data_IF_098654568789
#
_entry.id   IF_098654568789
#
_cell.length_a   1.000
_cell.length_b   1.000
_cell.length_c   1.000
_cell.angle_alpha   90.00
_cell.angle_beta   90.00
_cell.angle_gamma   90.00
#
_symmetry.space_group_name_H-M   'P 1'
#
loop_
_entity.id
_entity.type
_entity.pdbx_description
1 polymer ?
#
# COMPACT_ATOMS: atom_id res chain seq x y z
N UNK A 1 48.11 -17.63 -10.22
CA UNK A 1 48.77 -17.62 -11.85
C UNK A 1 48.10 -17.45 -12.70
N UNK A 2 48.92 -16.14 -13.34
CA UNK A 2 49.02 -15.90 -15.13
C UNK A 2 47.36 -15.84 -15.09
N UNK A 3 46.92 -14.14 -15.78
CA UNK A 3 47.70 -13.58 -16.73
C UNK A 3 47.55 -12.34 -17.24
N UNK A 4 48.52 -11.45 -17.58
CA UNK A 4 48.86 -9.96 -17.62
C UNK A 4 49.02 -10.54 -19.32
N UNK A 5 48.32 -9.78 -19.96
CA UNK A 5 48.52 -9.06 -21.35
C UNK A 5 48.94 -8.09 -21.22
N UNK A 6 50.51 -7.99 -21.63
CA UNK A 6 51.00 -6.72 -21.93
C UNK A 6 50.72 -6.59 -23.74
N UNK A 7 51.32 -5.02 -23.80
CA UNK A 7 51.78 -4.58 -25.04
C UNK A 7 50.28 -4.01 -25.79
N UNK A 8 50.80 -2.73 -26.02
CA UNK A 8 51.11 -1.40 -27.03
C UNK A 8 51.66 -0.62 -26.26
N UNK A 9 52.55 -0.65 -26.57
CA UNK A 9 53.71 0.65 -26.54
C UNK A 9 53.46 1.98 -27.31
N UNK A 10 52.93 2.98 -26.66
CA UNK A 10 53.31 4.51 -27.49
C UNK A 10 53.54 5.07 -26.82
N UNK A 11 54.66 5.37 -26.83
CA UNK A 11 55.72 6.53 -25.96
C UNK A 11 55.25 7.80 -26.81
N UNK A 12 54.47 8.78 -26.39
CA UNK A 12 54.79 10.12 -26.82
C UNK A 12 54.41 10.89 -25.71
N UNK A 13 55.19 12.24 -25.41
CA UNK A 13 55.38 12.63 -23.76
C UNK A 13 54.42 13.97 -23.58
N UNK A 14 54.83 14.32 -22.43
CA UNK A 14 54.63 15.28 -21.65
C UNK A 14 53.10 16.76 -21.75
N UNK A 15 52.59 15.86 -20.58
CA UNK A 15 52.08 17.67 -19.79
C UNK A 15 50.54 18.40 -20.54
N UNK A 16 49.84 18.44 -19.81
CA UNK A 16 48.83 19.37 -19.03
C UNK A 16 48.28 18.57 -18.20
N UNK A 17 47.95 19.12 -17.13
CA UNK A 17 47.26 18.76 -15.97
C UNK A 17 45.62 18.96 -15.68
N UNK A 18 44.87 18.15 -15.06
CA UNK A 18 44.25 18.84 -14.17
C UNK A 18 43.57 17.86 -13.33
N UNK A 19 43.61 17.99 -12.11
CA UNK A 19 43.02 18.00 -10.71
C UNK A 19 42.56 16.55 -10.73
N UNK A 20 43.17 15.68 -9.65
CA UNK A 20 42.27 14.37 -8.94
C UNK A 20 41.95 15.17 -7.86
N UNK A 21 40.14 15.41 -7.91
CA UNK A 21 39.88 16.19 -6.66
C UNK A 21 39.68 14.89 -6.28
N UNK A 22 39.86 14.64 -4.86
CA UNK A 22 39.80 13.67 -4.03
C UNK A 22 38.20 13.56 -3.30
N UNK A 23 37.31 12.55 -4.24
CA UNK A 23 36.04 12.18 -3.22
C UNK A 23 36.18 11.87 -2.45
N UNK A 24 35.69 12.21 -0.95
CA UNK A 24 35.24 12.21 0.29
C UNK A 24 34.00 10.94 -0.28
N UNK A 25 34.67 10.14 0.74
CA UNK A 25 33.77 8.11 1.06
C UNK A 25 32.47 9.24 2.20
N UNK A 26 31.36 9.39 1.20
CA UNK A 26 30.23 9.94 2.10
C UNK A 26 29.00 9.25 1.00
N UNK A 27 28.95 7.59 1.00
CA UNK A 27 27.93 6.69 0.08
C UNK A 27 26.80 6.62 1.04
N UNK A 28 26.02 7.69 1.86
CA UNK A 28 24.90 7.93 2.27
C UNK A 28 24.22 7.02 0.29
N UNK A 29 23.86 6.16 0.42
CA UNK A 29 23.21 5.25 -1.04
C UNK A 29 21.75 5.45 -0.23
N UNK A 30 20.67 5.95 -0.33
CA UNK A 30 19.49 4.84 -0.65
C UNK A 30 18.73 6.03 -2.04
N UNK A 31 19.39 5.84 -3.23
CA UNK A 31 18.24 6.39 -4.42
C UNK A 31 17.92 4.90 -4.71
N UNK A 32 16.59 4.63 -5.40
CA UNK A 32 16.65 3.54 -5.79
C UNK A 32 14.95 4.18 -6.87
N UNK A 33 15.33 4.71 -7.84
CA UNK A 33 14.23 5.10 -9.06
C UNK A 33 14.33 3.70 -9.91
N UNK A 34 13.70 2.50 -10.40
CA UNK A 34 12.81 1.81 -11.43
C UNK A 34 11.44 1.56 -11.41
N UNK A 35 11.40 1.87 -12.55
CA UNK A 35 9.99 2.25 -13.02
C UNK A 35 9.96 0.75 -13.54
N UNK A 36 9.07 -0.16 -12.87
CA UNK A 36 8.62 -1.60 -13.04
C UNK A 36 7.77 -1.96 -11.66
N UNK A 37 6.39 -2.31 -12.50
CA UNK A 37 5.36 -2.69 -12.16
C UNK A 37 5.20 -3.84 -11.01
N UNK A 38 5.21 -3.73 -9.85
CA UNK A 38 5.79 -5.01 -8.59
C UNK A 38 4.72 -4.23 -7.38
N UNK A 39 3.86 -4.83 -7.28
CA UNK A 39 2.71 -4.91 -6.20
C UNK A 39 2.66 -5.54 -5.22
N UNK A 40 4.11 -6.02 -5.18
CA UNK A 40 4.69 -7.38 -4.06
C UNK A 40 5.79 -6.32 -3.25
N UNK A 41 6.11 -4.82 -4.30
CA UNK A 41 7.51 -4.59 -3.06
C UNK A 41 7.05 -2.85 -1.99
N UNK A 42 5.70 -2.93 -1.79
CA UNK A 42 4.96 -2.11 -0.97
C UNK A 42 5.04 -3.25 -0.13
N UNK A 43 5.14 -4.18 0.21
CA UNK A 43 5.02 -5.26 1.39
C UNK A 43 6.61 -4.37 2.52
N UNK A 44 7.34 -4.22 2.01
CA UNK A 44 8.57 -5.16 2.69
C UNK A 44 8.66 -3.87 3.62
N UNK A 45 8.20 -2.60 3.96
CA UNK A 45 8.46 -2.31 5.47
C UNK A 45 7.21 -1.60 5.97
N UNK A 46 5.75 -2.58 5.69
CA UNK A 46 4.84 -2.42 6.75
C UNK A 46 4.82 -3.09 8.02
N UNK A 47 4.78 -2.56 8.77
CA UNK A 47 4.75 -2.59 9.87
C UNK A 47 3.63 -2.38 11.15
N UNK A 48 2.81 -3.44 11.74
CA UNK A 48 1.57 -2.66 12.08
C UNK A 48 2.01 -1.34 13.32
N UNK A 49 1.20 -0.19 13.42
CA UNK A 49 1.52 0.85 13.86
C UNK A 49 0.36 0.57 15.03
N UNK A 50 -0.59 -0.23 14.71
CA UNK A 50 -1.29 -0.21 16.53
C UNK A 50 -1.96 -1.88 16.61
N UNK A 51 -2.29 -2.56 17.15
CA UNK A 51 -3.50 -3.66 17.72
C UNK A 51 -4.62 -3.77 17.01
N UNK A 52 -5.05 -4.63 16.10
CA UNK A 52 -6.41 -4.56 15.98
C UNK A 52 -7.60 -5.32 17.05
N UNK A 53 -8.92 -4.61 16.65
CA UNK A 53 -9.88 -5.20 17.96
C UNK A 53 -10.21 -7.09 17.38
N UNK A 54 -10.95 -7.64 17.94
CA UNK A 54 -11.15 -8.85 17.05
C UNK A 54 -12.29 -8.33 15.59
N UNK A 55 -11.80 -9.97 15.10
CA UNK A 55 -12.68 -9.81 13.65
C UNK A 55 -12.17 -9.05 12.60
N UNK A 56 -10.81 -8.01 13.24
CA UNK A 56 -9.83 -7.25 12.57
C UNK A 56 -8.32 -8.00 12.15
N UNK A 57 -8.08 -6.90 11.09
CA UNK A 57 -6.79 -7.63 10.45
C UNK A 57 -5.77 -6.33 10.20
N UNK A 58 -4.52 -5.71 10.20
CA UNK A 58 -4.33 -4.59 10.08
C UNK A 58 -3.22 -5.10 8.81
N UNK A 59 -3.98 -3.85 7.75
CA UNK A 59 -3.71 -3.71 6.40
C UNK A 59 -2.87 -2.65 6.00
N UNK A 60 -2.10 -2.81 5.48
CA UNK A 60 -0.94 -1.80 5.32
C UNK A 60 -1.52 -0.68 3.92
N UNK A 61 -2.12 -1.44 3.59
CA UNK A 61 -2.92 -0.75 1.82
C UNK A 61 -4.63 -1.02 2.05
N UNK A 62 -5.16 -0.74 2.43
CA UNK A 62 -6.60 -0.92 2.51
C UNK A 62 -7.52 0.48 1.95
N UNK A 63 -8.85 0.36 1.43
CA UNK A 63 -9.71 1.40 0.96
C UNK A 63 -9.81 2.49 2.33
N UNK A 64 -10.44 3.31 1.63
CA UNK A 64 -10.63 4.32 2.75
C UNK A 64 -11.82 4.27 3.47
N UNK A 65 -12.40 3.27 3.13
CA UNK A 65 -13.57 2.95 3.64
C UNK A 65 -13.99 1.74 4.43
N UNK A 66 -14.33 1.15 5.12
CA UNK A 66 -14.82 -0.04 5.70
C UNK A 66 -16.36 -0.44 5.50
N UNK A 67 -16.93 -1.51 4.95
CA UNK A 67 -18.63 -1.88 4.92
C UNK A 67 -19.25 -1.86 6.07
N UNK A 68 -19.90 -1.21 6.56
CA UNK A 68 -20.82 -1.40 7.43
C UNK A 68 -22.56 -2.48 7.05
N UNK A 69 -23.15 -2.57 7.99
CA UNK A 69 -24.49 -3.33 7.18
C UNK A 69 -25.26 -2.63 6.64
N UNK A 70 -25.12 -1.29 6.44
CA UNK A 70 -25.85 -0.55 6.39
C UNK A 70 -24.99 0.73 5.23
N UNK A 71 -24.02 0.31 5.14
CA UNK A 71 -23.09 1.20 4.00
C UNK A 71 -23.04 0.86 2.64
N UNK A 72 -22.82 1.61 1.73
CA UNK A 72 -22.07 1.50 0.51
C UNK A 72 -20.58 1.76 -0.03
N UNK A 73 -19.91 0.87 -0.87
CA UNK A 73 -18.78 0.96 -0.75
C UNK A 73 -18.15 2.74 -1.82
N UNK A 74 -17.59 3.19 -1.53
CA UNK A 74 -17.50 4.97 -2.01
C UNK A 74 -15.83 4.90 -2.55
N UNK A 75 -15.72 5.38 -3.86
CA UNK A 75 -14.34 5.13 -4.55
C UNK A 75 -13.60 6.47 -3.81
N UNK A 76 -12.57 5.75 -3.73
CA UNK A 76 -10.95 6.50 -2.73
C UNK A 76 -10.11 6.82 -3.72
N UNK A 77 -10.37 6.54 -5.37
CA UNK A 77 -8.84 6.74 -6.15
C UNK A 77 -8.22 5.58 -5.61
N UNK A 78 -6.91 6.32 -6.22
CA UNK A 78 -5.22 5.14 -5.57
C UNK A 78 -4.78 5.23 -4.54
N UNK A 79 -5.49 6.21 -3.56
CA UNK A 79 -4.94 6.20 -2.00
C UNK A 79 -5.82 4.84 -0.68
N UNK A 80 -4.67 4.35 -0.36
CA UNK A 80 -4.77 3.50 0.82
C UNK A 80 -4.14 3.94 2.06
N UNK A 81 -4.86 3.26 2.79
CA UNK A 81 -4.62 3.70 4.32
C UNK A 81 -4.01 2.62 5.13
N UNK A 82 -3.50 2.66 6.09
CA UNK A 82 -2.78 1.77 6.67
C UNK A 82 -3.32 1.89 8.30
N UNK A 83 -4.39 0.72 8.04
CA UNK A 83 -5.24 0.51 9.51
C UNK A 83 -5.65 -0.62 9.60
N UNK A 84 -6.62 -1.17 10.61
CA UNK A 84 -7.17 -2.12 11.05
C UNK A 84 -8.44 -2.75 10.33
N UNK A 85 -8.61 -3.41 9.81
CA UNK A 85 -10.00 -3.36 8.95
C UNK A 85 -10.63 -5.18 8.93
N UNK A 86 -12.37 -5.25 9.13
CA UNK A 86 -12.44 -6.56 9.02
C UNK A 86 -11.98 -7.70 8.39
N UNK A 87 -11.98 -8.77 8.29
CA UNK A 87 -11.47 -9.89 8.24
C UNK A 87 -12.36 -10.09 7.26
N UNK A 88 -11.90 -10.98 6.20
CA UNK A 88 -12.79 -11.31 4.81
C UNK A 88 -14.24 -12.19 5.40
N UNK A 89 -15.13 -11.57 5.13
CA UNK A 89 -16.34 -11.77 5.51
C UNK A 89 -17.79 -11.18 6.33
N UNK A 90 -16.63 -10.21 7.22
CA UNK A 90 -16.64 -9.72 8.15
C UNK A 90 -17.18 -8.02 7.42
N UNK A 91 -18.02 -7.47 8.39
CA UNK A 91 -17.96 -5.95 8.22
C UNK A 91 -18.71 -5.43 9.15
N UNK A 92 -18.47 -3.77 9.20
CA UNK A 92 -18.82 -2.94 10.62
C UNK A 92 -20.35 -3.06 10.67
N UNK A 93 -20.99 -3.14 12.15
CA UNK A 93 -22.17 -3.37 12.73
C UNK A 93 -22.70 -1.87 12.36
N UNK A 94 -22.14 -1.16 12.75
CA UNK A 94 -22.32 0.87 12.15
C UNK A 94 -21.08 1.16 11.66
N UNK A 95 -21.04 2.42 11.36
CA UNK A 95 -19.55 3.24 10.82
C UNK A 95 -18.56 3.57 12.20
N UNK A 96 -17.21 2.46 12.24
CA UNK A 96 -16.82 2.59 13.43
C UNK A 96 -17.19 1.56 14.36
N UNK A 97 -18.04 1.07 14.48
CA UNK A 97 -18.68 0.00 15.45
C UNK A 97 -17.60 -1.28 15.29
N UNK A 98 -17.52 -2.31 15.90
CA UNK A 98 -16.80 -3.97 15.75
C UNK A 98 -17.67 -4.41 14.59
N UNK A 99 -16.24 -4.95 14.29
CA UNK A 99 -16.96 -6.31 13.11
C UNK A 99 -17.18 -7.51 13.27
N UNK A 100 -18.13 -7.73 12.27
CA UNK A 100 -19.37 -8.73 12.66
C UNK A 100 -19.46 -9.75 11.30
N UNK A 101 -19.65 -10.97 11.10
CA UNK A 101 -19.95 -11.60 10.06
C UNK A 101 -21.12 -10.94 9.19
N UNK A 102 -21.14 -10.89 8.25
CA UNK A 102 -22.25 -10.21 7.29
C UNK A 102 -23.65 -10.55 7.16
N UNK A 103 -23.69 -11.95 7.28
CA UNK A 103 -24.77 -12.63 7.01
C UNK A 103 -25.16 -12.20 8.79
N UNK A 104 -24.85 -11.46 9.91
CA UNK A 104 -25.55 -11.35 10.91
C UNK A 104 -26.36 -10.11 10.66
N UNK A 105 -25.76 -9.11 9.71
CA UNK A 105 -26.54 -7.54 9.43
C UNK A 105 -28.34 -7.75 9.21
N UNK A 106 -28.37 -7.44 10.19
CA UNK A 106 -30.43 -7.45 9.66
C UNK A 106 -30.84 -6.50 8.74
N UNK A 107 -31.24 -7.19 8.07
CA UNK A 107 -32.07 -6.69 6.72
C UNK A 107 -32.76 -5.40 7.03
N UNK A 108 -32.73 -4.23 6.47
CA UNK A 108 -34.11 -3.33 6.92
C UNK A 108 -35.23 -3.36 6.61
N UNK A 109 -36.30 -4.03 7.36
CA UNK A 109 -37.53 -4.16 6.89
C UNK A 109 -37.99 -3.24 6.38
N UNK A 110 -38.11 -3.28 4.90
CA UNK A 110 -38.67 -2.35 3.53
C UNK A 110 -39.99 -2.26 4.90
N UNK A 111 -40.74 -0.90 4.96
CA UNK A 111 -41.91 -0.63 5.43
C UNK A 111 -43.04 -1.00 4.11
N UNK A 112 -43.92 -1.91 4.70
CA UNK A 112 -44.57 -2.30 3.50
C UNK A 112 -45.85 -1.17 3.24
N UNK A 113 -45.29 -0.06 1.96
CA UNK A 113 -45.78 0.82 1.71
C UNK A 113 -47.47 0.44 1.62
N UNK A 114 -48.29 0.23 2.30
CA UNK A 114 -49.47 0.06 2.36
C UNK A 114 -49.94 0.79 0.96
N UNK A 115 -49.90 0.40 0.09
CA UNK A 115 -51.00 1.10 -0.79
C UNK A 115 -52.54 1.31 -0.41
N UNK A 116 -52.70 2.46 -0.19
CA UNK A 116 -53.74 2.81 0.42
C UNK A 116 -54.41 3.57 -1.25
N UNK A 117 -54.49 2.18 -1.85
CA UNK A 117 -55.83 2.35 -3.07
C UNK A 117 -56.81 2.32 -2.57
N UNK A 118 -57.59 2.93 -1.77
CA UNK A 118 -58.61 3.63 -1.10
C UNK A 118 -59.31 4.36 -2.57
N UNK A 119 -60.01 3.88 -3.40
CA UNK A 119 -60.80 4.27 -4.14
C UNK A 119 -61.97 4.05 -3.53
N UNK A 120 -62.40 5.93 -3.49
CA UNK A 120 -63.94 6.01 -3.30
C UNK A 120 -64.54 7.59 -3.81
#
# INVERSE_FOLDING_TARGET
MKTVVFCCIALFAAIIGCSDAQETNYALEHNFTTEGNNESQQQLRCTPTKQCDVDEEFNCCGPCYQLSCYDTAIDCGDQCFAECYCVEGFVREYPGGRCIPKLFCQKPTLPILSDNDESL
#
